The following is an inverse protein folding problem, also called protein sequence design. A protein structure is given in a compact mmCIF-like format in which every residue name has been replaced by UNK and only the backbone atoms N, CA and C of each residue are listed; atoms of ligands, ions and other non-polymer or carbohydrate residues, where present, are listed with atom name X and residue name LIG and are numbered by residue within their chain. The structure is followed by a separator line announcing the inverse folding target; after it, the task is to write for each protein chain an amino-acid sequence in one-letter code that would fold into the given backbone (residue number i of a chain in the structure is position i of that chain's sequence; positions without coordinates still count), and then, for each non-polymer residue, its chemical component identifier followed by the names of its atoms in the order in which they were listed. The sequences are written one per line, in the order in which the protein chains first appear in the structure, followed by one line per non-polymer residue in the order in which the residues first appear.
data_IF_861966592498
#
_entry.id   IF_861966592498
#
_cell.length_a   1.000
_cell.length_b   1.000
_cell.length_c   1.000
_cell.angle_alpha   90.00
_cell.angle_beta   90.00
_cell.angle_gamma   90.00
#
_symmetry.space_group_name_H-M   'P 1'
#
loop_
_entity.id
_entity.type
_entity.pdbx_description
1 polymer ?
#
# COMPACT_ATOMS: atom_id res chain seq x y z
N UNK A 1 42.44 6.77 16.87
CA UNK A 1 41.37 7.39 17.06
C UNK A 1 39.95 6.45 16.35
N UNK A 2 39.90 5.95 15.35
CA UNK A 2 38.71 5.41 15.03
C UNK A 2 38.53 3.79 15.13
N UNK A 3 39.40 2.78 16.69
CA UNK A 3 39.63 1.60 16.72
C UNK A 3 38.17 0.93 17.57
N UNK A 4 37.17 1.86 17.75
CA UNK A 4 36.03 1.66 18.21
C UNK A 4 35.74 0.62 16.75
N UNK A 5 35.22 1.11 15.81
CA UNK A 5 34.51 0.46 14.60
C UNK A 5 35.21 -1.31 14.39
N UNK A 6 36.74 -1.05 14.61
CA UNK A 6 36.98 -2.65 14.88
C UNK A 6 36.36 -3.46 15.61
N UNK A 7 35.74 -3.42 16.63
CA UNK A 7 34.99 -3.37 17.27
C UNK A 7 33.31 -4.09 17.10
N UNK A 8 33.00 -3.71 15.49
CA UNK A 8 31.73 -3.64 15.23
C UNK A 8 31.64 -5.61 15.19
N UNK A 9 30.73 -6.11 15.86
CA UNK A 9 30.48 -7.31 15.43
C UNK A 9 29.24 -7.32 15.20
N UNK A 10 28.24 -8.70 14.65
CA UNK A 10 27.18 -9.03 14.72
C UNK A 10 26.22 -8.69 15.74
N UNK A 11 26.40 -8.54 17.42
CA UNK A 11 25.16 -8.44 18.41
C UNK A 11 25.18 -6.82 17.92
N UNK A 12 25.87 -5.78 17.79
CA UNK A 12 25.32 -4.71 17.20
C UNK A 12 24.74 -4.55 16.37
N UNK A 13 25.03 -5.20 15.52
CA UNK A 13 23.59 -5.01 13.80
C UNK A 13 22.52 -5.27 14.45
N UNK A 14 22.56 -6.70 15.60
CA UNK A 14 21.12 -7.85 15.72
C UNK A 14 20.24 -6.71 16.83
N UNK A 15 21.14 -5.56 18.06
CA UNK A 15 20.85 -4.45 19.22
C UNK A 15 19.95 -3.36 18.36
N UNK A 16 20.68 -3.28 17.08
CA UNK A 16 20.70 -1.88 16.43
C UNK A 16 18.72 -2.19 15.66
N UNK A 17 18.82 -3.29 14.66
CA UNK A 17 17.59 -3.75 14.31
C UNK A 17 16.50 -3.87 15.21
N UNK A 18 16.89 -4.08 16.53
CA UNK A 18 15.65 -4.30 17.30
C UNK A 18 14.96 -3.37 18.39
N UNK A 19 16.16 -2.28 18.17
CA UNK A 19 16.36 -0.40 18.48
C UNK A 19 15.04 -0.29 17.38
N UNK A 20 15.11 -0.44 16.16
CA UNK A 20 14.46 -0.03 15.12
C UNK A 20 13.16 -0.54 14.95
N UNK A 21 12.91 -1.71 15.30
CA UNK A 21 11.48 -2.42 15.40
C UNK A 21 10.94 -1.78 16.52
N UNK A 22 11.72 -1.57 17.91
CA UNK A 22 10.92 -1.12 19.10
C UNK A 22 10.24 0.34 18.47
N UNK A 23 11.33 0.99 17.96
CA UNK A 23 10.55 2.45 17.59
C UNK A 23 9.58 2.75 16.53
N UNK A 24 9.76 1.68 15.18
CA UNK A 24 8.29 1.29 14.73
C UNK A 24 7.41 0.71 15.39
N UNK A 25 7.44 0.04 16.75
CA UNK A 25 6.38 -0.18 16.95
C UNK A 25 5.69 0.53 18.33
N UNK A 26 6.53 1.94 18.31
CA UNK A 26 5.74 2.80 18.85
C UNK A 26 4.97 3.90 17.98
N UNK A 27 5.25 3.30 16.50
CA UNK A 27 4.21 4.42 15.61
C UNK A 27 4.65 4.88 14.50
N UNK A 28 6.04 4.67 14.19
CA UNK A 28 7.27 5.16 12.99
C UNK A 28 6.37 4.90 11.66
N UNK A 29 5.29 4.25 11.50
CA UNK A 29 4.25 4.47 10.60
C UNK A 29 4.97 3.40 9.15
N UNK A 30 5.97 2.35 9.23
CA UNK A 30 6.50 1.52 8.37
C UNK A 30 7.88 2.37 7.65
N UNK A 31 8.33 3.62 8.37
CA UNK A 31 9.80 3.65 8.16
C UNK A 31 11.07 3.08 8.45
N UNK A 32 10.48 2.99 9.73
CA UNK A 32 11.78 2.08 10.45
C UNK A 32 11.89 0.25 10.19
N UNK A 33 10.59 0.05 9.46
CA UNK A 33 10.76 -1.35 9.38
C UNK A 33 12.35 -1.90 8.15
N UNK A 34 12.12 -1.15 7.18
CA UNK A 34 13.14 -1.25 6.47
C UNK A 34 14.21 -1.77 6.73
N UNK A 35 14.58 -0.50 7.60
CA UNK A 35 15.91 -0.05 7.94
C UNK A 35 16.51 -1.42 9.29
N UNK A 36 15.39 -1.50 9.62
CA UNK A 36 15.34 -2.85 10.98
C UNK A 36 15.89 -4.13 10.38
N UNK A 37 15.35 -4.53 9.15
CA UNK A 37 15.52 -5.69 8.29
C UNK A 37 16.88 -5.79 7.91
N UNK A 38 16.93 -4.56 7.52
CA UNK A 38 18.24 -4.56 6.84
C UNK A 38 19.64 -4.73 7.43
N UNK A 39 19.96 -3.77 9.23
CA UNK A 39 20.13 -4.11 10.31
C UNK A 39 20.50 -5.29 10.54
N UNK A 40 18.82 -6.63 10.67
CA UNK A 40 19.56 -7.64 10.98
C UNK A 40 19.89 -8.65 10.33
N UNK A 41 19.80 -8.40 8.81
CA UNK A 41 20.36 -9.17 7.89
C UNK A 41 22.35 -8.72 7.98
N UNK A 42 22.47 -7.77 8.18
CA UNK A 42 24.11 -7.36 8.17
C UNK A 42 24.18 -8.21 9.42
N UNK A 43 23.57 -8.29 10.63
CA UNK A 43 24.10 -9.02 11.67
C UNK A 43 23.86 -10.64 11.41
N UNK A 44 23.42 -11.05 10.52
CA UNK A 44 23.61 -12.59 10.22
C UNK A 44 24.72 -12.76 8.93
N UNK A 45 25.21 -11.96 8.24
CA UNK A 45 25.89 -11.66 7.38
C UNK A 45 27.14 -11.15 7.50
N UNK A 46 27.54 -10.26 8.60
CA UNK A 46 28.73 -10.42 9.71
C UNK A 46 28.98 -11.45 10.21
N UNK A 47 27.95 -12.66 11.13
CA UNK A 47 27.86 -13.37 11.77
C UNK A 47 28.77 -14.77 10.97
N UNK A 48 27.66 -14.80 9.48
CA UNK A 48 28.30 -16.26 9.13
C UNK A 48 29.54 -16.09 8.43
N UNK A 49 29.73 -14.63 7.93
CA UNK A 49 30.91 -14.04 7.46
C UNK A 49 32.41 -14.59 8.33
N UNK A 50 32.41 -14.39 9.69
CA UNK A 50 33.17 -14.70 10.88
C UNK A 50 33.11 -16.18 10.61
N UNK A 51 32.49 -16.93 10.20
CA UNK A 51 33.02 -18.67 10.12
C UNK A 51 33.68 -18.85 8.94
N UNK A 52 33.84 -17.98 7.46
CA UNK A 52 34.51 -18.10 6.89
C UNK A 52 35.77 -17.38 6.45
N UNK A 53 35.65 -16.04 6.70
CA UNK A 53 36.65 -15.47 6.45
C UNK A 53 37.08 -14.40 7.75
N UNK A 54 38.23 -13.86 8.08
CA UNK A 54 38.70 -12.85 9.19
C UNK A 54 37.83 -11.74 9.36
N UNK A 55 36.73 -11.95 9.03
CA UNK A 55 35.90 -10.58 9.72
C UNK A 55 35.28 -9.35 8.03
N UNK A 56 34.41 -9.00 8.25
CA UNK A 56 34.30 -7.68 7.10
C UNK A 56 34.59 -6.19 7.91
N UNK A 57 35.69 -5.67 7.42
CA UNK A 57 35.82 -4.40 7.61
C UNK A 57 34.79 -3.17 7.56
N UNK A 58 34.74 -2.56 8.79
CA UNK A 58 33.78 -1.73 9.56
C UNK A 58 32.88 -0.97 8.00
N UNK A 59 33.77 -0.28 7.34
CA UNK A 59 33.26 0.75 6.63
C UNK A 59 31.98 -0.73 5.39
N UNK A 60 32.92 -1.25 5.46
CA UNK A 60 32.19 -2.53 4.00
C UNK A 60 31.00 -2.59 5.03
N UNK A 61 31.05 -2.79 5.82
CA UNK A 61 29.73 -3.01 7.04
C UNK A 61 28.67 -1.85 6.97
N UNK A 62 29.02 -1.03 7.07
CA UNK A 62 28.19 0.04 6.83
C UNK A 62 27.46 0.76 5.63
N UNK A 63 28.43 0.81 4.74
CA UNK A 63 27.99 0.82 3.17
C UNK A 63 27.12 -0.17 2.62
N UNK A 64 27.19 -1.64 3.14
CA UNK A 64 26.30 -2.93 2.63
C UNK A 64 24.71 -2.37 3.62
N UNK A 65 25.08 -2.11 5.03
CA UNK A 65 23.96 -1.92 5.51
C UNK A 65 23.07 -0.82 5.33
N UNK A 66 23.91 0.37 4.95
CA UNK A 66 22.81 1.45 4.38
C UNK A 66 22.40 1.26 3.00
N UNK A 67 22.81 0.96 2.01
CA UNK A 67 22.64 -0.01 1.03
C UNK A 67 21.37 -0.68 1.20
N UNK A 68 21.57 -1.83 1.70
CA UNK A 68 20.09 -2.68 2.21
C UNK A 68 19.13 -1.94 2.72
N UNK A 69 19.02 -1.06 3.87
CA UNK A 69 18.26 -0.10 4.47
C UNK A 69 17.83 0.99 3.28
N UNK A 70 18.13 1.39 2.65
CA UNK A 70 17.59 2.15 1.11
C UNK A 70 16.67 0.93 0.24
N UNK A 71 17.29 -0.11 -0.17
CA UNK A 71 16.66 -1.21 -0.73
C UNK A 71 15.31 -1.49 0.11
N UNK A 72 15.52 -2.08 1.17
CA UNK A 72 14.30 -3.10 1.81
C UNK A 72 13.49 -1.55 1.81
N UNK A 73 13.47 -0.31 2.39
CA UNK A 73 12.53 0.84 2.50
C UNK A 73 11.75 1.01 0.97
N UNK A 74 12.66 1.03 0.09
CA UNK A 74 11.98 1.54 -1.08
C UNK A 74 10.76 -0.01 -1.61
N UNK A 75 11.52 -1.25 -1.35
CA UNK A 75 10.72 -2.10 -1.81
C UNK A 75 9.59 -2.30 -0.94
N UNK A 76 9.64 -1.88 0.40
CA UNK A 76 8.17 -1.95 1.29
C UNK A 76 7.55 -0.44 1.28
N UNK A 77 7.99 0.32 0.20
CA UNK A 77 7.42 1.60 0.06
C UNK A 77 6.43 0.97 -1.22
N UNK A 78 6.97 0.65 -2.18
CA UNK A 78 6.43 0.14 -3.59
C UNK A 78 5.50 -1.16 -3.48
N UNK A 79 5.78 -1.93 -2.66
CA UNK A 79 4.90 -3.03 -2.43
C UNK A 79 4.05 -2.96 -1.90
N UNK A 80 3.70 -2.76 -0.49
CA UNK A 80 3.04 -2.44 0.87
C UNK A 80 2.22 -1.50 1.01
N UNK A 81 3.00 -0.31 0.71
CA UNK A 81 2.32 1.19 1.16
C UNK A 81 1.33 1.53 0.28
N UNK A 82 1.73 1.20 -1.53
CA UNK A 82 0.84 1.31 -2.70
C UNK A 82 -0.21 0.87 -2.71
N UNK A 83 -0.64 -0.34 -1.72
CA UNK A 83 -1.06 -0.98 -1.98
C UNK A 83 -2.26 -0.98 -0.57
N UNK A 84 -1.67 -0.45 0.27
CA UNK A 84 -2.83 -0.29 0.82
C UNK A 84 -3.39 1.39 1.36
N UNK A 85 -3.21 2.15 -0.14
CA UNK A 85 -3.76 3.18 -0.20
C UNK A 85 -4.90 2.72 -1.86
N UNK A 86 -4.57 1.67 -1.50
CA UNK A 86 -6.32 1.05 -2.85
C UNK A 86 -7.07 0.90 -2.31
N UNK A 87 -7.55 0.66 -1.23
CA UNK A 87 -8.69 0.44 -0.35
C UNK A 87 -8.76 0.25 1.30
N UNK A 88 -9.29 1.87 1.80
CA UNK A 88 -9.98 1.75 3.27
C UNK A 88 -11.24 0.43 3.60
N UNK A 89 -11.95 0.22 2.55
CA UNK A 89 -12.77 -0.85 2.48
C UNK A 89 -13.08 -1.68 1.35
N UNK A 90 -12.17 -2.42 1.19
CA UNK A 90 -12.22 -3.59 -0.03
C UNK A 90 -13.77 -4.08 0.20
N UNK A 91 -14.17 -4.91 1.37
CA UNK A 91 -15.51 -5.35 1.12
C UNK A 91 -16.58 -4.74 0.41
N UNK A 92 -16.55 -3.03 0.62
CA UNK A 92 -17.22 -2.27 -0.18
C UNK A 92 -16.91 -2.11 -1.50
N UNK A 93 -15.91 -2.18 -1.79
CA UNK A 93 -15.39 -2.25 -3.18
C UNK A 93 -16.14 -3.43 -4.23
N UNK A 94 -15.84 -4.38 -3.36
CA UNK A 94 -16.58 -5.46 -4.08
C UNK A 94 -18.05 -5.62 -4.15
N UNK A 95 -18.25 -5.21 -3.15
CA UNK A 95 -19.71 -4.67 -3.61
C UNK A 95 -20.65 -4.23 -4.58
N UNK A 96 -19.66 -2.92 -4.96
CA UNK A 96 -20.14 -1.75 -5.95
C UNK A 96 -19.28 -2.45 -7.21
N UNK A 97 -18.22 -2.95 -7.06
CA UNK A 97 -17.89 -3.66 -8.52
C UNK A 97 -19.16 -4.36 -8.97
N UNK A 98 -19.47 -5.33 -8.18
CA UNK A 98 -20.61 -6.10 -8.72
C UNK A 98 -21.86 -5.50 -9.17
N UNK A 99 -21.84 -4.14 -9.25
CA UNK A 99 -23.13 -3.29 -9.64
C UNK A 99 -22.92 -2.87 -11.14
N UNK A 100 -21.40 -2.89 -11.35
CA UNK A 100 -20.85 -2.91 -12.87
C UNK A 100 -21.59 -4.08 -13.76
N UNK A 101 -22.37 -3.26 -15.04
CA UNK A 101 -22.78 -4.20 -16.14
C UNK A 101 -24.40 -3.86 -15.69
N UNK A 102 -25.17 -3.98 -14.46
CA UNK A 102 -26.10 -4.18 -13.93
C UNK A 102 -27.09 -2.42 -15.17
N UNK A 103 -28.24 -3.53 -15.74
CA UNK A 103 -29.06 -2.40 -16.43
C UNK A 103 -30.55 -2.12 -15.65
N UNK A 104 -30.82 -0.32 -15.60
CA UNK A 104 -31.70 -0.09 -14.67
C UNK A 104 -32.34 0.96 -15.51
N UNK A 105 -33.85 1.35 -15.26
CA UNK A 105 -34.37 2.23 -15.49
C UNK A 105 -34.42 3.79 -14.81
N UNK A 106 -34.23 4.75 -15.24
CA UNK A 106 -34.12 6.13 -14.64
C UNK A 106 -35.90 6.10 -13.73
N UNK A 107 -35.83 6.38 -12.46
CA UNK A 107 -36.82 6.85 -12.31
C UNK A 107 -37.12 8.38 -12.10
N UNK A 108 -36.19 9.33 -12.12
CA UNK A 108 -36.18 10.67 -12.15
C UNK A 108 -34.94 11.04 -12.82
N UNK A 109 -35.50 12.05 -13.72
CA UNK A 109 -34.07 13.01 -14.81
C UNK A 109 -32.79 13.62 -13.87
N UNK A 110 -31.81 13.44 -14.49
CA UNK A 110 -30.70 13.68 -13.30
C UNK A 110 -30.19 14.45 -14.94
N UNK A 111 -29.26 15.43 -14.47
CA UNK A 111 -28.33 15.66 -15.37
C UNK A 111 -26.93 15.94 -15.05
N UNK A 112 -26.02 15.58 -14.32
CA UNK A 112 -24.93 15.18 -13.81
C UNK A 112 -25.10 14.78 -13.36
N UNK A 113 -25.29 14.53 -12.19
CA UNK A 113 -24.81 14.07 -10.96
C UNK A 113 -26.81 13.58 -10.15
N UNK A 114 -27.33 12.80 -9.84
CA UNK A 114 -28.29 11.99 -9.45
C UNK A 114 -27.97 11.29 -8.36
N UNK A 115 -29.11 10.34 -7.64
CA UNK A 115 -29.34 9.20 -6.74
C UNK A 115 -30.28 8.61 -7.34
N UNK A 116 -29.48 7.08 -7.23
CA UNK A 116 -30.78 5.91 -7.94
C UNK A 116 -30.72 5.07 -6.61
N UNK A 117 -32.21 4.16 -6.75
CA UNK A 117 -32.00 3.38 -5.80
C UNK A 117 -31.75 1.88 -6.28
N UNK A 118 -30.67 0.97 -5.90
CA UNK A 118 -30.61 -0.23 -6.53
C UNK A 118 -30.57 -1.41 -5.53
N UNK A 119 -31.64 -2.09 -5.71
CA UNK A 119 -32.13 -2.70 -4.77
C UNK A 119 -32.63 -1.50 -3.71
N UNK A 120 -32.27 -2.30 -2.01
CA UNK A 120 -32.41 -1.43 -0.65
C UNK A 120 -31.54 -0.51 -0.79
N UNK A 121 -30.43 -0.31 -1.88
CA UNK A 121 -29.76 0.64 -1.36
C UNK A 121 -29.54 2.11 -2.35
N UNK A 122 -29.77 3.17 -1.86
CA UNK A 122 -29.34 4.49 -2.54
C UNK A 122 -27.94 4.94 -3.04
N UNK A 123 -27.56 4.77 -4.08
CA UNK A 123 -26.17 5.10 -4.92
C UNK A 123 -26.37 6.53 -4.98
N UNK A 124 -25.36 7.20 -5.20
CA UNK A 124 -24.78 8.75 -5.82
C UNK A 124 -24.49 7.95 -7.26
N UNK A 125 -25.08 8.29 -7.66
CA UNK A 125 -24.63 8.67 -9.38
C UNK A 125 -24.26 9.49 -10.41
N UNK A 126 -23.46 9.47 -10.91
CA UNK A 126 -22.56 10.62 -11.87
C UNK A 126 -22.96 9.73 -13.80
N UNK A 127 -23.18 10.92 -14.31
CA UNK A 127 -23.34 10.93 -15.58
C UNK A 127 -22.79 11.37 -16.48
N UNK A 128 -21.91 11.47 -18.18
CA UNK A 128 -21.54 12.25 -18.55
C UNK A 128 -22.66 13.29 -19.84
N UNK A 129 -24.20 12.93 -19.41
CA UNK A 129 -25.22 13.37 -20.30
C UNK A 129 -26.51 13.62 -19.74
N UNK A 130 -27.35 14.27 -19.57
CA UNK A 130 -28.32 14.72 -19.07
C UNK A 130 -29.16 13.51 -19.32
N UNK A 131 -29.71 12.73 -18.06
CA UNK A 131 -30.66 11.85 -18.74
C UNK A 131 -32.24 11.90 -18.21
N UNK A 132 -33.10 11.75 -18.97
CA UNK A 132 -34.37 11.32 -18.62
C UNK A 132 -35.16 10.35 -17.38
N UNK A 133 -36.13 10.58 -17.04
CA UNK A 133 -37.16 9.73 -16.33
C UNK A 133 -37.36 8.60 -17.44
N UNK A 134 -36.93 7.35 -17.37
CA UNK A 134 -37.69 6.53 -18.16
C UNK A 134 -36.02 5.78 -19.26
N UNK A 135 -35.26 6.62 -19.05
CA UNK A 135 -33.99 6.16 -19.50
C UNK A 135 -33.84 4.83 -19.05
N UNK A 136 -33.15 3.93 -20.55
CA UNK A 136 -32.54 2.62 -19.54
C UNK A 136 -31.19 2.99 -19.69
N UNK A 137 -30.28 2.98 -18.62
CA UNK A 137 -29.19 3.01 -18.14
C UNK A 137 -28.11 1.83 -17.71
N UNK A 138 -26.72 1.58 -17.69
CA UNK A 138 -25.78 1.06 -17.59
C UNK A 138 -24.58 1.27 -16.23
N UNK A 139 -24.38 0.83 -15.26
CA UNK A 139 -23.39 1.13 -14.57
C UNK A 139 -22.13 0.91 -15.56
N UNK A 140 -21.38 1.65 -15.81
CA UNK A 140 -20.08 1.56 -16.18
C UNK A 140 -18.61 1.23 -15.56
N UNK A 141 -18.94 1.89 -14.53
CA UNK A 141 -17.64 1.89 -13.32
C UNK A 141 -17.99 2.48 -12.07
N UNK A 142 -17.80 1.79 -11.00
CA UNK A 142 -18.18 1.82 -9.45
C UNK A 142 -16.64 2.11 -8.56
N UNK A 143 -16.97 3.74 -7.94
CA UNK A 143 -16.11 3.74 -7.23
C UNK A 143 -16.75 3.87 -5.94
N UNK A 144 -15.94 3.54 -4.33
CA UNK A 144 -16.35 3.38 -3.21
C UNK A 144 -17.90 3.71 -3.19
N UNK A 145 -18.44 4.74 -3.05
CA UNK A 145 -19.91 5.47 -3.17
C UNK A 145 -20.13 6.13 -4.29
N UNK A 146 -19.86 6.04 -5.07
CA UNK A 146 -20.34 6.57 -6.88
C UNK A 146 -20.08 6.00 -7.64
N UNK A 147 -21.48 5.75 -8.28
CA UNK A 147 -21.53 4.88 -9.64
C UNK A 147 -21.41 5.49 -10.93
N UNK A 148 -20.57 5.25 -11.67
CA UNK A 148 -20.80 5.83 -13.41
C UNK A 148 -22.04 5.28 -14.15
N UNK A 149 -22.90 6.00 -14.23
CA UNK A 149 -23.63 5.46 -15.73
C UNK A 149 -23.27 6.42 -17.18
N UNK A 150 -24.10 5.45 -18.04
CA UNK A 150 -24.28 5.60 -19.14
C UNK A 150 -25.36 4.82 -19.72
N UNK A 151 -25.85 6.34 -20.33
CA UNK A 151 -27.76 6.20 -21.37
C UNK A 151 -27.19 4.64 -22.60
N UNK A 152 -28.10 3.77 -22.57
CA UNK A 152 -27.95 2.83 -23.30
C UNK A 152 -28.75 3.19 -24.74
N UNK A 153 -28.16 3.23 -25.82
CA UNK A 153 -28.47 3.38 -27.08
C UNK A 153 -29.45 2.01 -27.44
N UNK A 154 -30.60 2.15 -27.34
CA UNK A 154 -31.75 1.32 -28.12
C UNK A 154 -31.78 1.25 -29.36
#
# INVERSE_FOLDING_TARGET
MWSWFEQLSQWHWFIFGLLLLIGEALGASGFLLGTAIAALLMGVIVGVSSLFIDGIGWQVQILLGAAFSVIFSLLYWRFFRADQQASDRPELNHRTAQLVGRKLVLDKNIQFEGRIQIGDTFWKVVADLPLSEGDQVEVVSADATTLKIKKLAV
#
